data_IF_754856798307
#
_entry.id   IF_754856798307
#
_cell.length_a   1.000
_cell.length_b   1.000
_cell.length_c   1.000
_cell.angle_alpha   90.00
_cell.angle_beta   90.00
_cell.angle_gamma   90.00
#
_symmetry.space_group_name_H-M   'P 1'
#
loop_
_entity.id
_entity.type
_entity.pdbx_description
1 polymer ?
#
# COMPACT_ATOMS: atom_id res chain seq x y z
N UNK A 1 -60.57 -53.04 35.65
CA UNK A 1 -61.08 -53.42 37.42
C UNK A 1 -59.77 -52.88 37.94
N UNK A 2 -59.97 -51.92 38.77
CA UNK A 2 -61.11 -51.32 39.97
C UNK A 2 -60.74 -49.47 39.89
N UNK A 3 -61.72 -49.00 40.17
CA UNK A 3 -61.45 -47.30 40.59
C UNK A 3 -60.46 -47.32 41.87
N UNK A 4 -60.27 -46.12 42.31
CA UNK A 4 -60.24 -44.56 42.22
C UNK A 4 -59.70 -43.60 43.09
N UNK A 5 -60.18 -42.48 42.89
CA UNK A 5 -59.40 -41.51 43.74
C UNK A 5 -58.39 -41.10 43.76
N UNK A 6 -57.66 -39.52 44.08
CA UNK A 6 -58.20 -38.34 44.19
C UNK A 6 -57.29 -37.42 45.35
N UNK A 7 -56.37 -35.69 44.41
CA UNK A 7 -56.33 -35.01 46.00
C UNK A 7 -55.22 -34.47 46.35
N UNK A 8 -54.08 -33.59 46.15
CA UNK A 8 -54.20 -32.26 46.62
C UNK A 8 -53.04 -32.31 47.73
N UNK A 9 -52.07 -32.07 47.69
CA UNK A 9 -51.43 -30.12 48.53
C UNK A 9 -49.90 -30.53 47.92
N UNK A 10 -49.74 -29.04 47.31
CA UNK A 10 -49.16 -27.77 47.62
C UNK A 10 -47.83 -27.94 48.26
N UNK A 11 -46.61 -27.51 47.62
CA UNK A 11 -45.95 -26.60 48.78
C UNK A 11 -45.19 -26.08 47.10
N UNK A 12 -45.26 -24.65 46.93
CA UNK A 12 -44.14 -23.85 46.64
C UNK A 12 -42.81 -24.40 46.60
N UNK A 13 -42.20 -23.67 45.05
CA UNK A 13 -41.04 -23.14 44.45
C UNK A 13 -41.16 -22.01 43.69
N UNK A 14 -41.13 -20.77 44.33
CA UNK A 14 -41.39 -19.31 44.04
C UNK A 14 -39.82 -18.95 43.63
N UNK A 15 -39.66 -18.12 42.77
CA UNK A 15 -37.99 -17.47 42.18
C UNK A 15 -37.35 -18.35 41.85
N UNK A 16 -36.53 -18.20 40.89
CA UNK A 16 -35.99 -17.21 40.10
C UNK A 16 -36.48 -16.57 38.64
N UNK A 17 -36.89 -15.61 38.67
CA UNK A 17 -36.91 -14.78 37.27
C UNK A 17 -35.88 -13.55 37.45
N UNK A 18 -34.53 -13.69 37.44
CA UNK A 18 -34.04 -12.56 37.60
C UNK A 18 -33.76 -11.72 36.23
N UNK A 19 -34.72 -10.83 36.17
CA UNK A 19 -35.02 -9.71 36.25
C UNK A 19 -34.10 -8.84 36.42
N UNK A 20 -32.39 -8.42 35.76
CA UNK A 20 -32.25 -7.13 36.10
C UNK A 20 -32.96 -6.24 36.09
N UNK A 21 -33.24 -5.48 37.37
CA UNK A 21 -33.95 -4.04 37.62
C UNK A 21 -32.09 -3.57 37.93
N UNK A 22 -31.43 -2.60 36.31
CA UNK A 22 -30.81 -2.07 36.21
C UNK A 22 -31.59 -0.45 37.18
N UNK A 23 -31.33 -0.45 38.63
CA UNK A 23 -31.94 0.32 39.17
C UNK A 23 -31.11 1.91 39.19
N UNK A 24 -31.93 2.74 37.99
CA UNK A 24 -32.41 4.10 38.88
C UNK A 24 -30.51 4.88 38.60
N UNK A 25 -29.96 5.63 38.18
CA UNK A 25 -29.87 6.94 37.71
C UNK A 25 -29.58 6.83 36.52
N UNK A 26 -29.96 7.21 35.56
CA UNK A 26 -30.08 7.56 34.38
C UNK A 26 -30.56 8.90 34.37
N UNK A 27 -29.79 9.75 34.12
CA UNK A 27 -29.31 11.50 34.10
C UNK A 27 -30.36 11.85 33.35
N UNK A 28 -31.29 12.62 33.20
CA UNK A 28 -32.67 13.04 32.21
C UNK A 28 -32.40 14.30 31.70
N UNK A 29 -31.23 15.42 32.50
CA UNK A 29 -31.36 16.62 31.93
C UNK A 29 -30.09 16.65 30.89
N UNK A 30 -30.67 17.40 30.09
CA UNK A 30 -29.58 17.20 28.82
C UNK A 30 -28.91 18.46 28.99
N UNK A 31 -27.73 18.10 28.83
CA UNK A 31 -26.22 19.16 28.88
C UNK A 31 -26.79 20.56 28.24
N UNK A 32 -26.25 21.75 28.93
CA UNK A 32 -26.13 22.92 28.05
C UNK A 32 -25.25 23.22 27.01
N UNK A 33 -26.05 23.89 26.06
CA UNK A 33 -25.56 24.53 24.68
C UNK A 33 -23.79 24.70 24.62
N UNK A 34 -22.90 24.03 24.08
CA UNK A 34 -21.68 24.99 24.04
C UNK A 34 -21.12 26.49 23.48
N UNK A 35 -20.47 26.98 23.44
CA UNK A 35 -20.51 28.32 23.23
C UNK A 35 -19.16 28.32 21.97
N UNK A 36 -19.55 28.99 20.80
CA UNK A 36 -18.31 28.96 19.98
C UNK A 36 -17.05 30.16 20.09
N UNK A 37 -16.13 29.91 20.00
CA UNK A 37 -15.16 30.53 19.96
C UNK A 37 -14.43 31.34 18.92
N UNK A 38 -14.25 30.77 18.36
CA UNK A 38 -13.75 30.70 16.63
C UNK A 38 -14.24 29.75 15.29
N UNK A 39 -13.89 30.30 14.29
CA UNK A 39 -14.27 29.16 13.15
C UNK A 39 -12.82 29.34 12.27
N UNK A 40 -12.30 28.75 11.85
CA UNK A 40 -10.86 28.91 11.03
C UNK A 40 -11.40 27.86 9.80
N UNK A 41 -12.30 28.63 8.90
CA UNK A 41 -11.92 27.69 7.05
C UNK A 41 -10.92 26.99 6.63
N UNK A 42 -10.84 25.45 6.26
CA UNK A 42 -9.74 25.09 5.71
C UNK A 42 -10.00 24.65 4.21
N UNK A 43 -8.92 23.80 3.71
CA UNK A 43 -9.73 23.67 1.96
C UNK A 43 -10.60 22.01 2.30
N UNK A 44 -11.75 22.79 1.59
CA UNK A 44 -12.69 21.40 1.81
C UNK A 44 -13.71 22.05 3.01
N UNK A 45 -13.54 22.61 4.41
CA UNK A 45 -13.81 22.17 5.16
C UNK A 45 -13.39 23.65 6.09
N UNK A 46 -13.83 23.20 7.15
CA UNK A 46 -13.08 24.57 8.36
C UNK A 46 -13.30 23.60 10.01
N UNK A 47 -12.50 24.20 10.77
CA UNK A 47 -12.38 24.17 12.25
C UNK A 47 -13.30 24.55 12.86
N UNK A 48 -14.27 24.21 13.72
CA UNK A 48 -14.75 24.57 14.94
C UNK A 48 -14.42 24.78 16.08
N UNK A 49 -14.06 25.76 16.83
CA UNK A 49 -13.92 26.43 18.40
C UNK A 49 -14.38 26.30 19.03
N UNK A 50 -15.03 25.82 20.32
CA UNK A 50 -15.68 25.92 21.05
C UNK A 50 -15.26 26.04 22.78
N UNK A 51 -16.04 25.97 23.35
CA UNK A 51 -16.28 25.93 24.78
C UNK A 51 -17.35 24.84 25.39
N UNK A 52 -16.68 24.22 26.06
CA UNK A 52 -18.47 23.55 26.36
C UNK A 52 -18.80 23.82 27.51
N UNK A 53 -19.91 23.56 27.96
CA UNK A 53 -21.07 24.01 29.21
C UNK A 53 -19.87 23.57 30.33
N UNK A 54 -20.71 23.81 31.68
CA UNK A 54 -20.19 23.18 33.18
C UNK A 54 -20.94 22.01 33.08
N UNK A 55 -20.55 21.01 33.09
CA UNK A 55 -21.28 19.77 32.82
C UNK A 55 -20.26 18.85 32.78
N UNK A 56 -20.06 17.29 33.29
CA UNK A 56 -19.48 16.48 34.49
C UNK A 56 -19.77 15.46 33.60
N UNK A 57 -20.42 14.95 32.94
CA UNK A 57 -20.71 13.69 32.28
C UNK A 57 -21.11 13.85 30.86
N UNK A 58 -20.13 14.71 30.16
CA UNK A 58 -20.58 14.90 28.57
C UNK A 58 -19.30 14.18 27.68
N UNK A 59 -20.34 13.26 26.78
CA UNK A 59 -19.76 12.30 26.08
C UNK A 59 -19.00 12.71 24.86
N UNK A 60 -19.75 13.34 23.69
CA UNK A 60 -19.36 14.29 23.25
C UNK A 60 -19.45 15.40 22.32
N UNK A 61 -18.92 15.92 21.59
CA UNK A 61 -20.04 17.12 20.60
C UNK A 61 -19.86 16.37 19.27
N UNK A 62 -21.48 16.62 18.70
CA UNK A 62 -21.76 15.98 17.56
C UNK A 62 -22.06 16.80 16.56
N UNK A 63 -21.77 17.31 15.37
CA UNK A 63 -21.79 18.31 14.37
C UNK A 63 -22.31 17.59 13.50
N UNK A 64 -23.83 18.08 12.77
CA UNK A 64 -24.55 18.08 11.64
C UNK A 64 -24.51 18.82 10.49
N UNK A 65 -24.68 18.20 8.95
CA UNK A 65 -24.35 19.31 8.29
C UNK A 65 -24.75 18.62 6.96
N UNK A 66 -25.20 18.83 5.83
CA UNK A 66 -25.13 18.55 4.62
C UNK A 66 -23.77 18.32 3.58
N UNK A 67 -23.11 17.26 3.15
CA UNK A 67 -21.82 17.37 2.43
C UNK A 67 -22.40 17.75 1.00
N UNK A 68 -21.69 18.19 0.24
CA UNK A 68 -21.97 18.40 -1.36
C UNK A 68 -22.12 18.36 -1.76
N UNK A 69 -22.58 16.30 -2.04
CA UNK A 69 -23.40 14.91 -2.68
C UNK A 69 -24.71 15.29 -2.10
N UNK A 70 -25.72 16.44 -0.78
CA UNK A 70 -26.59 16.81 -0.69
C UNK A 70 -26.97 15.59 0.72
N UNK A 71 -26.39 14.83 0.77
CA UNK A 71 -26.32 14.40 2.00
C UNK A 71 -26.21 14.55 3.31
N UNK A 72 -27.02 14.10 4.09
CA UNK A 72 -27.17 14.66 5.63
C UNK A 72 -26.02 14.03 6.22
N UNK A 73 -25.04 14.61 6.65
CA UNK A 73 -23.73 14.29 7.68
C UNK A 73 -23.76 14.45 8.77
N UNK A 74 -22.49 13.19 9.49
CA UNK A 74 -22.45 13.84 11.24
C UNK A 74 -20.75 13.74 11.01
N UNK A 75 -20.71 14.85 11.81
CA UNK A 75 -18.55 14.42 12.83
C UNK A 75 -18.93 14.16 14.43
N UNK A 76 -18.00 13.79 15.15
CA UNK A 76 -17.96 13.62 16.59
C UNK A 76 -16.74 14.10 17.11
N UNK A 77 -16.39 14.89 17.90
CA UNK A 77 -15.65 15.17 18.85
C UNK A 77 -15.51 14.83 20.55
N UNK A 78 -14.35 13.59 21.34
CA UNK A 78 -14.86 13.79 22.11
C UNK A 78 -14.76 15.02 23.23
N UNK A 79 -15.41 15.00 24.43
CA UNK A 79 -15.31 15.70 25.75
C UNK A 79 -14.42 16.58 26.18
N UNK A 80 -12.90 15.61 25.54
CA UNK A 80 -11.70 15.67 26.04
C UNK A 80 -11.44 16.82 24.61
N UNK A 81 -11.72 17.05 23.74
CA UNK A 81 -11.45 18.32 22.79
C UNK A 81 -12.39 19.76 23.12
N UNK A 82 -11.82 20.84 22.41
CA UNK A 82 -12.22 22.04 22.53
C UNK A 82 -12.86 22.53 20.86
N UNK A 83 -12.47 21.64 20.23
CA UNK A 83 -12.82 21.94 18.47
C UNK A 83 -13.18 20.41 17.71
N UNK A 84 -14.13 21.08 16.83
CA UNK A 84 -14.34 19.78 15.05
C UNK A 84 -14.07 20.45 14.26
N UNK A 85 -13.81 19.18 13.78
CA UNK A 85 -13.37 19.64 11.87
C UNK A 85 -14.40 18.99 10.93
N UNK A 86 -14.69 19.84 10.77
CA UNK A 86 -15.74 19.76 9.16
C UNK A 86 -14.99 19.40 7.95
N UNK A 87 -15.19 18.28 6.90
CA UNK A 87 -14.50 18.19 6.24
C UNK A 87 -15.48 17.30 4.87
N UNK A 88 -15.10 16.94 4.00
CA UNK A 88 -16.05 16.59 2.63
C UNK A 88 -16.26 17.37 1.89
N UNK A 89 -16.34 18.96 2.16
CA UNK A 89 -17.00 19.48 1.38
C UNK A 89 -16.09 20.31 -0.26
N UNK A 90 -17.24 20.56 -0.59
CA UNK A 90 -16.63 20.57 -2.53
C UNK A 90 -17.24 21.88 -2.92
N UNK A 91 -17.70 22.86 -2.17
CA UNK A 91 -18.58 24.25 -2.18
C UNK A 91 -17.49 25.55 -1.74
N UNK A 92 -17.81 26.93 -2.69
CA UNK A 92 -17.31 27.78 -2.50
C UNK A 92 -17.75 28.83 -1.76
N UNK A 93 -19.33 28.00 -1.41
CA UNK A 93 -20.59 28.63 -0.41
C UNK A 93 -20.12 28.14 0.84
N UNK A 94 -21.30 29.32 1.39
CA UNK A 94 -21.52 29.73 3.29
C UNK A 94 -22.16 28.02 3.16
N UNK A 95 -22.09 27.19 4.04
CA UNK A 95 -23.02 26.30 5.17
C UNK A 95 -23.27 26.76 6.53
N UNK A 96 -24.58 26.04 6.84
CA UNK A 96 -24.76 25.90 8.08
C UNK A 96 -24.64 24.60 8.26
N UNK A 97 -24.14 24.50 9.95
CA UNK A 97 -23.20 23.70 10.40
C UNK A 97 -23.86 23.35 12.11
N UNK A 98 -25.00 22.29 12.95
CA UNK A 98 -25.92 22.60 13.48
C UNK A 98 -24.74 21.63 14.84
N UNK A 99 -24.35 22.18 16.11
CA UNK A 99 -23.42 21.72 16.68
C UNK A 99 -24.58 21.02 18.43
N UNK A 100 -24.38 20.05 18.83
CA UNK A 100 -24.89 19.57 19.89
C UNK A 100 -23.97 19.18 21.11
N UNK A 101 -24.04 19.60 22.17
CA UNK A 101 -23.62 18.74 23.18
C UNK A 101 -24.44 16.74 23.66
N UNK A 102 -23.97 15.98 23.86
CA UNK A 102 -24.35 14.65 24.14
C UNK A 102 -23.32 14.30 25.35
N UNK A 103 -24.59 13.66 26.36
CA UNK A 103 -24.03 13.13 27.69
C UNK A 103 -24.03 11.39 27.30
N UNK A 104 -22.90 10.98 28.57
CA UNK A 104 -23.27 9.41 28.85
C UNK A 104 -24.49 8.94 28.74
N UNK A 105 -25.82 9.16 28.73
CA UNK A 105 -26.97 9.33 28.88
C UNK A 105 -27.75 9.08 27.58
N UNK A 106 -26.95 9.48 26.83
CA UNK A 106 -27.78 10.21 25.39
C UNK A 106 -28.60 11.10 25.55
N UNK A 107 -28.66 12.13 26.11
CA UNK A 107 -29.40 13.08 26.60
C UNK A 107 -28.96 14.40 24.99
N UNK A 108 -29.38 15.23 24.61
CA UNK A 108 -28.73 15.98 23.64
C UNK A 108 -29.53 17.38 23.98
N UNK A 109 -28.23 18.41 23.93
CA UNK A 109 -28.49 19.64 24.14
C UNK A 109 -29.36 20.63 23.23
N UNK A 110 -29.91 21.79 23.42
CA UNK A 110 -29.74 22.72 22.39
C UNK A 110 -29.21 23.15 21.61
N UNK A 111 -29.25 23.05 19.87
CA UNK A 111 -28.37 23.08 18.90
C UNK A 111 -28.05 24.55 18.72
N UNK A 112 -26.22 24.74 18.82
CA UNK A 112 -25.67 25.98 18.19
C UNK A 112 -25.59 25.74 16.46
N UNK A 113 -26.17 26.71 15.90
CA UNK A 113 -26.27 26.52 14.56
C UNK A 113 -24.81 27.96 13.84
N UNK A 114 -24.28 27.61 13.46
CA UNK A 114 -22.85 28.75 13.01
C UNK A 114 -22.77 28.35 10.97
N UNK A 115 -22.39 29.34 10.50
CA UNK A 115 -22.74 29.60 9.35
C UNK A 115 -21.13 30.18 9.43
N UNK A 116 -20.46 29.09 7.77
CA UNK A 116 -19.08 29.69 7.65
C UNK A 116 -19.02 29.60 6.51
N UNK A 117 -18.08 29.79 5.69
CA UNK A 117 -17.99 29.43 4.04
C UNK A 117 -16.11 28.63 4.16
N UNK A 118 -16.11 27.54 3.69
CA UNK A 118 -15.03 26.90 3.29
C UNK A 118 -13.55 27.28 2.43
N UNK A 119 -12.22 26.94 2.46
CA UNK A 119 -11.56 27.53 1.10
C UNK A 119 -12.04 26.03 0.07
N UNK A 120 -11.10 26.56 -0.88
CA UNK A 120 -11.80 25.54 -2.14
C UNK A 120 -11.21 24.24 -1.77
N UNK A 121 -11.48 23.02 -2.17
CA UNK A 121 -11.09 21.55 -1.71
C UNK A 121 -10.10 21.69 -2.10
N UNK A 122 -8.80 20.67 -1.20
CA UNK A 122 -7.72 20.41 -1.58
C UNK A 122 -7.56 19.57 -2.58
N UNK A 123 -8.59 18.64 -3.39
CA UNK A 123 -8.56 18.06 -4.68
C UNK A 123 -8.18 18.88 -5.50
N UNK A 124 -8.68 20.14 -6.00
CA UNK A 124 -8.63 20.80 -6.84
C UNK A 124 -6.87 21.68 -6.80
N UNK A 125 -6.57 21.86 -5.24
CA UNK A 125 -5.50 22.43 -5.22
C UNK A 125 -3.81 20.94 -6.12
N UNK A 126 -4.48 19.92 -5.66
CA UNK A 126 -3.80 18.25 -5.92
C UNK A 126 -3.85 18.83 -7.44
N UNK A 127 -5.14 18.60 -8.08
CA UNK A 127 -5.35 18.64 -9.52
C UNK A 127 -4.66 19.97 -9.98
N UNK A 128 -4.86 21.02 -9.76
CA UNK A 128 -4.05 21.83 -9.93
C UNK A 128 -2.41 21.83 -10.16
N UNK A 129 -1.69 20.67 -8.97
CA UNK A 129 -0.35 20.57 -8.98
C UNK A 129 -0.11 19.75 -9.65
N UNK A 130 -0.45 18.70 -10.42
CA UNK A 130 -0.24 17.58 -10.91
C UNK A 130 0.60 17.84 -12.34
N UNK A 131 1.75 17.47 -11.92
CA UNK A 131 2.72 17.48 -13.39
C UNK A 131 3.01 16.26 -13.81
N UNK A 132 3.26 15.65 -15.14
CA UNK A 132 3.78 14.40 -15.81
C UNK A 132 4.57 14.55 -16.47
N UNK A 133 5.83 13.51 -16.60
CA UNK A 133 6.82 13.77 -17.15
C UNK A 133 7.35 12.57 -18.12
N UNK A 134 8.18 12.95 -19.13
CA UNK A 134 8.48 10.84 -19.70
C UNK A 134 9.41 10.52 -19.43
N UNK A 135 9.54 9.03 -18.69
CA UNK A 135 10.10 7.77 -18.31
C UNK A 135 10.59 7.00 -19.10
N UNK A 136 11.31 6.23 -18.73
CA UNK A 136 11.51 4.97 -19.47
C UNK A 136 10.01 3.55 -19.38
N UNK A 137 9.73 3.18 -20.45
CA UNK A 137 8.72 2.21 -20.33
C UNK A 137 7.39 3.06 -19.86
N UNK A 138 7.15 4.65 -19.42
CA UNK A 138 6.05 5.18 -18.87
C UNK A 138 6.15 6.79 -18.65
N UNK A 139 5.30 7.06 -17.79
CA UNK A 139 5.67 8.43 -17.16
C UNK A 139 5.56 8.67 -16.10
N UNK A 140 6.31 9.43 -15.22
CA UNK A 140 6.61 10.22 -13.76
C UNK A 140 5.69 11.49 -13.42
N UNK A 141 4.67 10.46 -12.44
CA UNK A 141 3.45 11.89 -12.06
C UNK A 141 4.23 12.25 -10.67
N UNK A 142 3.61 13.76 -10.61
CA UNK A 142 4.05 14.48 -9.30
C UNK A 142 2.92 15.38 -8.75
N UNK A 143 3.16 15.60 -8.04
CA UNK A 143 1.42 16.26 -7.34
C UNK A 143 1.58 16.87 -5.65
N UNK A 144 1.22 18.02 -5.07
CA UNK A 144 1.48 18.29 -3.99
C UNK A 144 0.24 18.57 -3.34
N UNK A 145 0.00 18.00 -2.03
CA UNK A 145 -1.24 17.61 -1.14
C UNK A 145 -0.91 18.30 0.24
N UNK A 146 -0.89 19.67 0.17
CA UNK A 146 -0.86 20.69 1.51
C UNK A 146 -1.11 20.56 2.64
N UNK A 147 -2.54 19.31 2.18
CA UNK A 147 -3.47 19.35 3.53
C UNK A 147 -3.33 17.29 4.34
N UNK A 148 -1.99 16.76 3.53
CA UNK A 148 -1.71 15.42 3.93
C UNK A 148 -3.21 14.73 4.24
N UNK A 149 -4.29 14.84 2.93
CA UNK A 149 -5.70 13.93 3.62
C UNK A 149 -5.37 12.95 2.56
N UNK A 150 -5.92 12.03 2.37
CA UNK A 150 -6.16 10.74 1.24
C UNK A 150 -6.67 11.08 -0.31
N UNK A 151 -6.14 11.24 -1.14
CA UNK A 151 -6.58 11.54 -2.29
C UNK A 151 -6.73 9.97 -3.14
N UNK A 152 -7.61 10.08 -4.29
CA UNK A 152 -7.41 9.24 -5.57
C UNK A 152 -7.20 9.84 -6.83
N UNK A 153 -6.43 9.94 -7.33
CA UNK A 153 -5.66 10.58 -8.74
C UNK A 153 -5.75 9.51 -9.50
N UNK A 154 -6.90 10.13 -10.45
CA UNK A 154 -7.44 9.03 -11.33
C UNK A 154 -6.75 9.19 -13.15
N UNK A 155 -5.63 8.54 -13.09
CA UNK A 155 -5.26 8.95 -14.01
C UNK A 155 -5.40 8.22 -15.44
N UNK A 156 -6.44 8.70 -16.10
CA UNK A 156 -6.87 8.26 -18.09
C UNK A 156 -5.30 8.23 -18.73
N UNK A 157 -5.09 6.76 -19.19
CA UNK A 157 -4.10 7.42 -20.32
C UNK A 157 -4.84 6.88 -21.97
N UNK A 158 -4.56 7.82 -22.61
CA UNK A 158 -5.46 7.28 -24.05
C UNK A 158 -4.26 7.76 -24.64
N UNK A 159 -4.31 5.88 -25.55
CA UNK A 159 -3.20 5.96 -26.75
C UNK A 159 -3.92 5.42 -28.19
N UNK A 160 -4.30 6.76 -28.74
CA UNK A 160 -5.07 6.48 -29.92
C UNK A 160 -6.79 6.50 -29.69
N UNK A 161 -7.23 5.15 -30.08
CA UNK A 161 -8.35 4.77 -29.76
C UNK A 161 -8.83 4.32 -28.58
N UNK A 162 -7.85 3.94 -27.73
CA UNK A 162 -7.78 3.02 -26.31
C UNK A 162 -7.70 3.85 -25.07
N UNK A 163 -8.68 3.66 -23.85
CA UNK A 163 -8.12 4.31 -22.81
C UNK A 163 -7.77 3.46 -21.94
N UNK A 164 -6.80 3.69 -20.78
CA UNK A 164 -6.64 3.20 -19.78
C UNK A 164 -6.80 3.92 -18.51
N UNK A 165 -7.71 3.36 -17.56
CA UNK A 165 -7.79 4.39 -15.87
C UNK A 165 -6.72 3.90 -14.91
N UNK A 166 -5.99 4.17 -14.21
CA UNK A 166 -5.58 3.66 -13.33
C UNK A 166 -5.57 4.79 -11.97
N UNK A 167 -6.11 4.01 -11.15
CA UNK A 167 -6.13 5.12 -9.53
C UNK A 167 -5.01 4.85 -8.78
N UNK A 168 -4.12 6.04 -8.64
CA UNK A 168 -3.13 6.21 -7.38
C UNK A 168 -3.61 6.83 -6.39
N UNK A 169 -3.24 6.08 -5.20
CA UNK A 169 -3.56 7.06 -4.11
C UNK A 169 -2.57 7.36 -3.16
N UNK A 170 -2.64 8.71 -1.91
CA UNK A 170 -1.74 8.93 -1.40
C UNK A 170 -2.45 10.19 -0.25
N UNK A 171 -1.37 9.85 0.82
CA UNK A 171 -1.82 10.98 1.92
C UNK A 171 -0.43 12.00 1.73
N UNK A 172 0.51 11.53 1.42
CA UNK A 172 1.98 12.25 1.49
C UNK A 172 1.96 13.69 1.16
N UNK A 173 2.49 14.99 1.73
CA UNK A 173 2.77 16.23 1.44
C UNK A 173 2.97 16.27 -0.13
N UNK A 174 3.75 15.50 -0.65
CA UNK A 174 4.45 15.61 -1.95
C UNK A 174 4.51 13.96 -2.61
N UNK A 175 3.98 13.54 -3.66
CA UNK A 175 3.89 12.50 -4.20
C UNK A 175 4.31 12.37 -5.34
N UNK A 176 5.21 11.48 -5.82
CA UNK A 176 5.93 11.00 -6.68
C UNK A 176 5.89 9.18 -7.39
N UNK A 177 4.99 8.75 -8.22
CA UNK A 177 4.83 8.06 -8.46
C UNK A 177 4.88 7.35 -9.94
N UNK A 178 5.54 6.38 -10.28
CA UNK A 178 6.17 6.21 -11.66
C UNK A 178 4.77 4.99 -12.55
N UNK A 179 4.66 5.29 -13.38
CA UNK A 179 3.33 4.61 -14.14
C UNK A 179 3.78 4.17 -14.90
N UNK A 180 4.15 2.45 -15.19
CA UNK A 180 5.06 1.82 -16.51
C UNK A 180 4.38 0.89 -16.77
N UNK A 181 5.14 0.21 -18.11
CA UNK A 181 4.11 -0.90 -19.05
C UNK A 181 3.52 0.23 -19.97
N UNK A 182 3.73 1.09 -20.24
CA UNK A 182 3.39 2.22 -21.67
C UNK A 182 4.42 2.05 -22.98
N UNK A 183 4.18 1.84 -24.27
CA UNK A 183 4.75 1.90 -25.03
C UNK A 183 5.54 3.33 -25.40
N UNK A 184 6.35 3.22 -26.28
CA UNK A 184 7.00 4.54 -26.66
C UNK A 184 6.24 5.33 -28.11
N UNK A 185 4.80 5.30 -27.94
CA UNK A 185 4.04 6.29 -29.04
C UNK A 185 3.60 7.50 -28.37
N UNK A 186 2.82 8.18 -28.84
CA UNK A 186 2.38 9.75 -28.75
C UNK A 186 1.03 9.64 -27.49
N UNK A 187 1.36 9.69 -26.46
CA UNK A 187 -0.55 9.39 -25.67
C UNK A 187 -0.50 10.71 -25.10
N UNK A 188 -2.07 10.74 -24.83
CA UNK A 188 -2.64 12.58 -24.12
C UNK A 188 -3.08 11.33 -22.50
N UNK A 189 -2.53 12.11 -21.38
CA UNK A 189 -2.85 11.99 -20.19
C UNK A 189 -3.91 13.00 -19.46
N UNK A 190 -5.19 12.60 -19.29
CA UNK A 190 -5.70 13.75 -18.72
C UNK A 190 -5.76 12.68 -17.13
N UNK A 191 -6.34 13.45 -16.30
CA UNK A 191 -6.57 13.36 -14.85
C UNK A 191 -8.04 14.29 -14.18
N UNK A 192 -8.32 13.57 -12.92
CA UNK A 192 -9.13 13.87 -11.63
C UNK A 192 -8.97 13.57 -10.70
N UNK A 193 -9.23 13.93 -9.53
CA UNK A 193 -8.95 13.78 -8.57
C UNK A 193 -10.37 13.36 -7.39
N UNK A 194 -10.23 12.73 -6.26
CA UNK A 194 -11.23 12.36 -5.45
C UNK A 194 -10.69 12.22 -4.46
N UNK A 195 -11.88 12.75 -3.23
CA UNK A 195 -11.29 13.17 -1.93
C UNK A 195 -12.36 11.39 -1.41
N UNK A 196 -12.01 11.69 0.10
CA UNK A 196 -12.36 10.16 0.29
C UNK A 196 -13.85 10.62 1.20
N UNK A 197 -14.54 11.46 0.40
CA UNK A 197 -16.18 11.63 0.92
C UNK A 197 -16.71 11.39 -0.14
N UNK A 198 -16.33 11.26 -1.72
CA UNK A 198 -16.63 11.02 -2.59
C UNK A 198 -16.53 12.49 -3.79
N UNK A 199 -16.10 13.14 -3.30
CA UNK A 199 -16.05 14.40 -4.25
C UNK A 199 -15.06 14.54 -5.27
N UNK A 200 -15.27 15.21 -6.36
CA UNK A 200 -14.68 14.61 -7.42
C UNK A 200 -14.37 16.00 -8.69
N UNK A 201 -13.06 15.80 -8.76
CA UNK A 201 -12.65 17.33 -9.59
C UNK A 201 -13.26 16.34 -11.46
N UNK A 202 -13.15 17.63 -12.27
CA UNK A 202 -14.03 17.43 -13.74
C UNK A 202 -12.44 16.48 -14.12
N UNK A 203 -12.57 16.77 -15.49
CA UNK A 203 -11.34 15.90 -16.03
C UNK A 203 -10.49 16.63 -17.10
N UNK A 204 -9.45 16.80 -16.76
CA UNK A 204 -8.50 17.81 -17.58
C UNK A 204 -7.05 17.18 -17.92
N UNK A 205 -6.68 17.32 -19.31
CA UNK A 205 -5.89 16.75 -20.00
C UNK A 205 -4.46 17.61 -19.21
N UNK A 206 -3.49 17.13 -18.93
CA UNK A 206 -2.13 17.55 -18.23
C UNK A 206 -1.02 17.24 -19.26
N UNK A 207 -0.80 16.83 -20.13
CA UNK A 207 -0.19 16.52 -21.16
C UNK A 207 -0.18 15.43 -22.34
N UNK A 208 0.59 15.69 -23.35
CA UNK A 208 0.48 14.97 -24.23
C UNK A 208 2.12 14.07 -24.60
N UNK A 209 2.37 13.08 -24.30
CA UNK A 209 3.76 12.70 -23.76
C UNK A 209 3.87 11.16 -24.87
N UNK A 210 5.21 11.16 -25.46
CA UNK A 210 6.02 10.17 -25.57
C UNK A 210 6.83 9.25 -24.93
N UNK A 211 6.28 8.43 -23.72
CA UNK A 211 7.10 8.09 -22.88
C UNK A 211 8.54 7.09 -23.75
N UNK A 212 10.01 7.05 -22.88
CA UNK A 212 11.25 6.67 -23.15
C UNK A 212 10.88 5.10 -23.54
N UNK A 213 11.47 4.91 -24.58
CA UNK A 213 11.55 3.42 -24.91
C UNK A 213 11.97 2.65 -23.66
N UNK A 214 11.28 1.31 -23.77
CA UNK A 214 11.63 0.58 -22.48
C UNK A 214 11.58 -1.25 -23.02
N UNK A 215 12.55 -2.16 -23.07
CA UNK A 215 11.75 -3.49 -23.22
C UNK A 215 12.70 -4.31 -21.83
N UNK A 216 11.93 -5.29 -22.07
CA UNK A 216 13.07 -6.83 -21.18
C UNK A 216 13.60 -7.05 -21.48
N UNK A 217 14.82 -6.87 -21.21
CA UNK A 217 16.27 -7.46 -21.55
C UNK A 217 16.40 -9.36 -22.44
N UNK A 218 16.17 -9.52 -23.26
CA UNK A 218 16.02 -11.29 -23.70
C UNK A 218 17.02 -12.21 -22.79
N UNK A 219 16.69 -13.01 -22.01
CA UNK A 219 17.44 -14.34 -21.02
C UNK A 219 17.95 -14.96 -22.07
N UNK A 220 17.93 -15.37 -23.43
CA UNK A 220 18.11 -16.69 -24.18
C UNK A 220 19.64 -16.83 -24.48
N UNK A 221 20.51 -15.30 -24.27
CA UNK A 221 21.42 -15.37 -24.35
C UNK A 221 22.41 -15.31 -23.10
N UNK A 222 21.48 -15.38 -21.84
CA UNK A 222 22.58 -15.28 -20.74
C UNK A 222 23.12 -16.69 -20.21
N UNK A 223 24.21 -16.43 -19.16
CA UNK A 223 25.17 -17.39 -19.28
C UNK A 223 25.97 -17.08 -17.74
N UNK A 224 25.69 -18.45 -16.67
CA UNK A 224 26.89 -18.28 -15.25
C UNK A 224 27.97 -18.51 -15.88
N UNK A 225 28.76 -17.24 -15.16
CA UNK A 225 30.03 -17.48 -14.69
C UNK A 225 30.07 -18.31 -13.52
N UNK A 226 30.64 -19.39 -13.51
CA UNK A 226 30.80 -20.56 -12.08
C UNK A 226 31.70 -20.47 -11.61
N UNK A 227 32.55 -19.62 -12.18
CA UNK A 227 33.89 -19.93 -11.41
C UNK A 227 33.97 -18.45 -10.35
N UNK A 228 33.17 -17.50 -10.63
CA UNK A 228 32.61 -16.10 -9.98
C UNK A 228 31.69 -16.40 -9.05
N UNK A 229 30.85 -17.23 -9.21
CA UNK A 229 29.57 -17.42 -8.38
C UNK A 229 29.78 -18.39 -7.20
N UNK A 230 28.53 -18.18 -6.03
CA UNK A 230 28.25 -19.61 -5.41
C UNK A 230 27.40 -20.70 -5.92
N UNK A 231 27.84 -21.61 -5.67
CA UNK A 231 26.99 -22.78 -6.05
C UNK A 231 25.27 -22.27 -5.54
N UNK A 232 24.28 -22.69 -5.88
CA UNK A 232 22.71 -22.45 -6.07
C UNK A 232 22.09 -23.95 -6.52
N UNK A 233 22.78 -24.72 -7.19
CA UNK A 233 22.66 -26.51 -7.62
C UNK A 233 22.45 -27.27 -6.35
N UNK A 234 21.75 -26.90 -5.49
CA UNK A 234 21.68 -28.03 -3.96
C UNK A 234 20.10 -28.78 -4.01
N UNK A 235 20.00 -29.93 -4.02
CA UNK A 235 18.64 -30.87 -4.13
C UNK A 235 18.30 -30.56 -5.56
N UNK A 236 16.56 -29.60 -5.41
CA UNK A 236 16.44 -29.34 -6.61
C UNK A 236 16.56 -28.16 -6.94
N UNK A 237 16.87 -27.33 -6.75
CA UNK A 237 17.66 -26.11 -7.33
C UNK A 237 18.57 -25.80 -8.36
N UNK A 238 18.54 -25.02 -9.31
CA UNK A 238 19.42 -24.66 -9.98
C UNK A 238 19.90 -23.09 -10.25
N UNK A 239 21.24 -22.80 -10.08
CA UNK A 239 21.61 -21.49 -10.14
C UNK A 239 20.80 -20.53 -11.70
N UNK A 240 20.76 -21.46 -12.55
CA UNK A 240 20.24 -21.01 -13.80
C UNK A 240 18.81 -21.13 -13.85
N UNK A 241 18.29 -21.30 -12.76
CA UNK A 241 16.70 -20.74 -12.71
C UNK A 241 16.42 -19.67 -12.64
N UNK A 242 17.61 -19.01 -11.40
CA UNK A 242 17.35 -17.25 -11.37
C UNK A 242 17.01 -16.44 -12.96
N UNK A 243 17.23 -17.02 -13.72
CA UNK A 243 16.96 -16.27 -15.54
C UNK A 243 16.48 -17.07 -16.49
N UNK A 244 15.51 -18.00 -15.81
CA UNK A 244 14.75 -18.87 -17.18
C UNK A 244 13.53 -18.71 -17.71
N UNK A 245 13.24 -17.18 -16.80
CA UNK A 245 11.86 -16.90 -17.48
C UNK A 245 10.38 -18.11 -17.05
N UNK A 246 10.77 -18.59 -15.78
CA UNK A 246 9.93 -19.17 -15.23
C UNK A 246 9.76 -18.97 -14.04
N UNK A 247 8.82 -18.34 -13.40
CA UNK A 247 8.37 -17.82 -11.62
C UNK A 247 7.88 -19.30 -10.75
N UNK A 248 8.75 -19.44 -9.73
CA UNK A 248 8.05 -20.77 -8.93
C UNK A 248 6.88 -20.02 -8.33
N UNK A 249 5.91 -21.20 -8.02
CA UNK A 249 4.23 -20.90 -7.38
C UNK A 249 4.10 -21.60 -6.70
N UNK A 250 3.19 -21.41 -5.61
CA UNK A 250 2.94 -22.38 -4.68
C UNK A 250 2.18 -23.21 -4.34
N UNK A 251 1.50 -23.74 -5.75
CA UNK A 251 0.51 -24.82 -5.81
C UNK A 251 1.12 -26.21 -6.58
N UNK A 252 2.13 -26.28 -6.88
CA UNK A 252 2.98 -27.04 -7.55
C UNK A 252 4.23 -27.33 -7.71
N UNK A 253 5.11 -28.10 -7.12
CA UNK A 253 6.68 -28.37 -7.72
C UNK A 253 7.06 -28.62 -8.76
N UNK A 254 6.24 -28.30 -10.12
CA UNK A 254 6.00 -29.31 -11.25
C UNK A 254 7.42 -27.92 -11.97
N UNK A 255 7.04 -27.07 -11.49
CA UNK A 255 8.11 -25.48 -12.07
C UNK A 255 9.11 -25.72 -11.61
N UNK A 256 9.27 -25.62 -10.13
CA UNK A 256 10.29 -25.77 -9.22
C UNK A 256 11.64 -24.37 -9.45
N UNK A 257 11.58 -23.80 -10.07
CA UNK A 257 12.28 -22.42 -10.77
C UNK A 257 12.91 -21.74 -9.63
N UNK A 258 14.17 -22.29 -8.97
CA UNK A 258 14.86 -21.68 -8.44
C UNK A 258 16.24 -22.07 -8.07
N UNK A 259 16.89 -20.96 -7.67
CA UNK A 259 18.32 -21.87 -6.78
C UNK A 259 18.14 -21.89 -5.47
N UNK A 260 18.90 -22.74 -5.11
CA UNK A 260 19.34 -23.10 -3.40
C UNK A 260 20.74 -23.25 -3.28
N UNK A 261 20.85 -21.80 -2.58
CA UNK A 261 22.65 -21.77 -2.36
C UNK A 261 22.53 -22.47 -0.81
N UNK A 262 23.17 -23.70 -0.79
CA UNK A 262 23.75 -24.56 0.52
C UNK A 262 24.90 -24.37 0.87
N UNK A 263 24.93 -24.12 2.42
CA UNK A 263 26.26 -23.63 2.92
C UNK A 263 27.42 -24.66 2.68
N UNK A 264 26.91 -26.09 2.83
CA UNK A 264 28.15 -26.86 3.10
C UNK A 264 28.47 -27.24 1.07
N UNK A 265 27.66 -26.87 0.37
CA UNK A 265 28.47 -27.11 -0.82
C UNK A 265 29.03 -25.49 -0.99
N UNK A 266 29.31 -24.63 -0.24
CA UNK A 266 30.11 -23.34 -0.39
C UNK A 266 30.74 -23.36 0.89
N UNK A 267 31.28 -23.85 1.23
CA UNK A 267 32.36 -23.76 2.52
C UNK A 267 32.15 -23.94 3.84
N UNK A 268 30.99 -24.55 3.99
CA UNK A 268 30.39 -24.92 5.05
C UNK A 268 29.49 -23.52 6.32
N UNK A 269 29.64 -22.52 5.74
CA UNK A 269 29.36 -21.21 6.19
C UNK A 269 28.30 -20.21 5.17
N UNK A 270 27.62 -19.65 5.92
CA UNK A 270 26.77 -18.76 4.05
C UNK A 270 27.88 -17.06 4.52
N UNK A 271 29.26 -17.50 3.80
CA UNK A 271 29.88 -15.93 3.96
C UNK A 271 29.64 -15.20 3.02
N UNK A 272 28.75 -14.28 3.25
CA UNK A 272 28.12 -13.13 2.97
C UNK A 272 29.22 -12.33 2.02
N UNK A 273 29.11 -11.26 1.23
CA UNK A 273 27.94 -11.43 0.51
C UNK A 273 28.46 -12.87 -0.73
N UNK A 274 27.02 -13.46 -0.98
CA UNK A 274 26.56 -14.54 -1.83
C UNK A 274 26.59 -13.88 -3.33
N UNK A 275 27.72 -14.07 -3.89
CA UNK A 275 27.85 -13.63 -5.51
C UNK A 275 27.12 -14.49 -6.35
N UNK A 276 26.35 -14.12 -7.63
CA UNK A 276 25.76 -14.80 -8.57
C UNK A 276 26.45 -14.01 -9.64
N UNK A 277 26.80 -14.54 -10.71
CA UNK A 277 27.68 -13.33 -11.67
C UNK A 277 26.92 -13.99 -13.27
N UNK A 278 26.33 -13.53 -14.11
CA UNK A 278 25.78 -13.41 -15.14
C UNK A 278 26.00 -13.01 -16.01
N UNK A 279 27.03 -13.54 -17.06
CA UNK A 279 27.29 -12.94 -18.51
C UNK A 279 26.14 -12.78 -19.35
N UNK A 280 25.19 -11.71 -19.38
CA UNK A 280 24.46 -11.66 -20.61
C UNK A 280 24.74 -11.90 -21.91
N UNK A 281 26.03 -11.90 -22.61
CA UNK A 281 26.32 -12.16 -23.78
C UNK A 281 26.42 -11.19 -25.01
N UNK A 282 25.58 -10.08 -24.95
CA UNK A 282 25.39 -8.64 -24.97
C UNK A 282 25.52 -8.16 -24.40
N UNK A 283 26.13 -6.75 -24.25
CA UNK A 283 25.69 -5.04 -23.76
C UNK A 283 24.22 -5.00 -23.64
N UNK A 284 23.72 -4.15 -22.89
CA UNK A 284 22.68 -3.89 -22.40
C UNK A 284 22.92 -2.41 -21.59
N UNK A 285 21.53 -1.82 -21.58
CA UNK A 285 21.34 -0.83 -20.22
C UNK A 285 20.33 -0.60 -19.64
N UNK A 286 20.38 -0.77 -18.52
CA UNK A 286 18.96 -0.82 -17.51
C UNK A 286 18.65 0.28 -16.62
N UNK A 287 17.87 0.04 -16.27
CA UNK A 287 17.13 1.57 -15.15
C UNK A 287 16.18 0.86 -13.85
N UNK A 288 15.59 -0.51 -14.29
CA UNK A 288 15.09 -0.99 -13.36
C UNK A 288 15.14 -2.37 -13.49
N UNK A 289 14.85 -3.35 -12.29
CA UNK A 289 14.74 -4.77 -12.35
C UNK A 289 13.53 -5.34 -11.44
N UNK A 290 13.39 -6.52 -11.71
CA UNK A 290 12.26 -7.21 -10.90
C UNK A 290 13.12 -8.46 -10.48
N UNK A 291 12.79 -8.85 -9.09
CA UNK A 291 12.99 -10.10 -8.56
C UNK A 291 11.90 -11.18 -8.14
N UNK A 292 11.89 -12.20 -7.88
CA UNK A 292 11.45 -12.97 -6.77
C UNK A 292 11.74 -14.31 -6.19
N UNK A 293 11.04 -14.10 -5.41
CA UNK A 293 11.47 -15.33 -4.03
C UNK A 293 10.60 -16.65 -4.35
N UNK A 294 11.54 -17.29 -3.72
CA UNK A 294 11.01 -19.41 -3.72
C UNK A 294 9.39 -18.82 -3.49
N UNK A 295 8.63 -19.27 -4.37
CA UNK A 295 7.17 -19.55 -3.25
C UNK A 295 6.80 -21.16 -3.24
N UNK A 296 7.35 -22.42 -3.52
CA UNK A 296 6.69 -23.27 -3.12
C UNK A 296 7.25 -23.84 -1.84
N UNK A 297 6.49 -23.95 -1.14
CA UNK A 297 6.61 -24.60 0.40
C UNK A 297 7.20 -25.98 0.81
N UNK A 298 7.75 -26.25 0.76
CA UNK A 298 8.35 -27.93 0.87
C UNK A 298 7.96 -28.09 2.44
N UNK A 299 6.93 -28.94 2.45
CA UNK A 299 6.23 -29.50 4.04
C UNK A 299 5.66 -28.02 4.29
N UNK A 300 4.86 -27.14 3.87
CA UNK A 300 4.21 -26.57 4.38
C UNK A 300 2.90 -26.64 4.07
N UNK A 301 1.90 -25.65 4.70
CA UNK A 301 0.32 -25.51 4.41
C UNK A 301 0.06 -25.73 2.81
N UNK A 302 -0.12 -26.77 1.85
CA UNK A 302 -0.54 -26.38 1.20
C UNK A 302 -0.98 -25.06 0.18
N UNK A 303 -0.74 -24.09 -0.94
CA UNK A 303 -1.25 -23.81 -1.21
C UNK A 303 -0.93 -21.80 -0.89
N UNK A 304 -0.02 -21.95 0.56
CA UNK A 304 0.63 -20.87 0.73
C UNK A 304 2.14 -20.53 0.28
N UNK A 305 2.63 -19.49 -0.14
CA UNK A 305 3.71 -19.42 -0.71
C UNK A 305 4.85 -19.05 0.53
N UNK A 306 5.61 -19.39 0.06
CA UNK A 306 7.03 -19.26 0.59
C UNK A 306 7.75 -17.91 1.00
N UNK A 307 6.89 -16.78 0.35
CA UNK A 307 7.71 -15.58 0.76
C UNK A 307 7.81 -15.15 1.91
N UNK A 308 8.92 -13.77 2.14
CA UNK A 308 9.40 -13.31 3.27
C UNK A 308 10.13 -14.91 4.31
N UNK A 309 9.98 -15.66 4.21
CA UNK A 309 10.29 -17.02 5.10
C UNK A 309 11.77 -17.03 5.39
N UNK A 310 12.44 -17.57 6.25
CA UNK A 310 14.20 -17.77 6.66
C UNK A 310 15.22 -18.13 5.40
N UNK A 311 14.58 -18.45 4.68
CA UNK A 311 15.88 -18.96 3.71
C UNK A 311 15.71 -18.11 2.49
N UNK A 312 14.84 -17.26 1.89
CA UNK A 312 14.86 -16.21 0.93
C UNK A 312 15.98 -15.66 0.57
N UNK A 313 16.44 -15.05 0.11
CA UNK A 313 16.54 -13.82 -0.14
C UNK A 313 15.99 -12.40 0.25
N UNK A 314 16.74 -11.40 0.91
CA UNK A 314 16.29 -10.41 1.41
C UNK A 314 17.10 -9.06 1.32
N UNK A 315 17.95 -8.98 0.83
CA UNK A 315 18.83 -7.58 1.02
C UNK A 315 20.13 -8.23 -0.44
N UNK A 316 20.65 -7.68 -1.04
CA UNK A 316 21.37 -7.79 -2.04
C UNK A 316 21.56 -6.22 -2.88
N UNK A 317 23.56 -6.72 -2.79
CA UNK A 317 23.93 -5.39 -3.91
C UNK A 317 24.18 -5.63 -5.63
N UNK A 318 23.68 -5.01 -6.44
CA UNK A 318 23.79 -4.78 -7.95
C UNK A 318 25.06 -4.05 -8.57
N UNK A 319 25.47 -5.12 -9.28
CA UNK A 319 27.05 -4.61 -10.06
C UNK A 319 27.32 -4.83 -11.21
N UNK A 320 27.58 -4.03 -12.48
CA UNK A 320 27.72 -3.97 -13.48
C UNK A 320 29.34 -4.03 -13.84
N UNK A 321 29.55 -4.51 -15.04
CA UNK A 321 30.78 -4.88 -15.72
C UNK A 321 30.93 -5.33 -17.06
N UNK A 322 31.91 -5.00 -17.52
CA UNK A 322 32.37 -5.32 -19.08
C UNK A 322 33.70 -5.84 -19.20
N UNK A 323 34.26 -6.58 -18.02
CA UNK A 323 35.53 -7.43 -18.36
C UNK A 323 35.99 -8.36 -17.00
N UNK A 324 34.55 -8.33 -16.32
CA UNK A 324 34.44 -9.50 -14.72
C UNK A 324 35.67 -9.47 -13.87
N UNK A 325 36.20 -8.02 -13.80
CA UNK A 325 37.51 -7.17 -12.79
C UNK A 325 36.95 -5.96 -12.31
N UNK A 326 36.50 -5.09 -13.17
CA UNK A 326 36.25 -3.72 -12.60
C UNK A 326 34.46 -3.74 -12.47
N UNK A 327 33.77 -3.51 -11.71
CA UNK A 327 32.56 -3.59 -11.12
C UNK A 327 32.38 -2.24 -10.62
N UNK A 328 31.15 -1.79 -11.44
CA UNK A 328 30.52 -0.74 -11.26
C UNK A 328 29.10 -0.90 -10.24
N UNK A 329 28.87 -0.53 -9.26
CA UNK A 329 27.85 -0.60 -8.76
C UNK A 329 26.66 -0.07 -9.12
N UNK A 330 25.38 -0.65 -8.93
CA UNK A 330 24.57 0.17 -9.42
C UNK A 330 23.20 0.33 -8.72
N UNK A 331 22.91 -0.45 -7.53
CA UNK A 331 22.35 0.38 -6.32
C UNK A 331 22.62 -1.17 -5.49
N UNK A 332 22.11 -0.90 -4.03
CA UNK A 332 21.66 -1.49 -3.34
C UNK A 332 20.20 -1.55 -2.51
N UNK A 333 20.03 -2.77 -2.41
CA UNK A 333 18.36 -3.06 -2.38
C UNK A 333 17.96 -3.92 -1.19
N UNK A 334 16.82 -3.79 -0.69
CA UNK A 334 16.28 -4.70 0.05
C UNK A 334 14.70 -4.75 -0.11
N UNK A 335 14.22 -5.79 -0.12
CA UNK A 335 12.90 -6.19 -0.11
C UNK A 335 12.07 -5.98 1.09
N UNK A 336 12.66 -5.57 2.06
CA UNK A 336 11.86 -5.04 3.43
C UNK A 336 11.37 -6.52 4.17
N UNK A 337 10.76 -6.35 5.07
CA UNK A 337 9.98 -6.98 6.07
C UNK A 337 8.63 -6.46 6.07
N UNK A 338 7.19 -7.32 6.05
CA UNK A 338 6.36 -6.70 5.73
C UNK A 338 5.67 -7.60 6.61
N UNK A 339 6.54 -7.88 8.04
CA UNK A 339 5.41 -8.79 8.87
C UNK A 339 5.49 -7.60 9.80
N UNK A 340 3.92 -8.02 10.62
CA UNK A 340 3.23 -7.48 11.57
C UNK A 340 3.63 -7.87 12.82
N UNK A 341 3.29 -7.12 14.01
CA UNK A 341 3.70 -7.51 15.58
C UNK A 341 3.63 -9.18 15.81
N UNK A 342 2.91 -9.83 15.15
CA UNK A 342 2.42 -11.11 15.27
C UNK A 342 3.61 -12.21 14.49
N UNK A 343 3.93 -11.88 13.92
CA UNK A 343 4.63 -11.74 12.64
C UNK A 343 4.60 -12.46 11.06
N UNK A 344 3.08 -11.94 10.92
CA UNK A 344 2.43 -12.49 9.95
C UNK A 344 2.40 -11.56 9.02
N UNK A 345 2.74 -12.09 7.45
CA UNK A 345 3.19 -11.24 6.56
C UNK A 345 1.28 -10.92 6.18
N UNK A 346 0.75 -9.53 5.85
CA UNK A 346 -0.88 -9.17 5.39
C UNK A 346 -0.62 -9.38 3.84
N UNK A 347 -1.94 -10.26 2.95
CA UNK A 347 -2.20 -10.69 2.04
C UNK A 347 -1.80 -9.87 0.93
N UNK A 348 -1.50 -8.38 1.05
CA UNK A 348 -1.54 -7.53 -0.02
C UNK A 348 0.05 -7.06 -0.30
N UNK A 349 0.95 -7.98 0.65
CA UNK A 349 2.80 -7.71 0.95
C UNK A 349 2.49 -9.52 -0.21
N UNK A 350 1.48 -10.21 0.19
CA UNK A 350 1.52 -11.88 -0.26
C UNK A 350 1.44 -11.82 -2.08
N UNK A 351 0.28 -11.24 -2.36
CA UNK A 351 0.16 -10.22 -3.46
C UNK A 351 1.18 -9.88 -4.66
N UNK A 352 1.68 -8.74 -3.86
CA UNK A 352 2.42 -8.00 -4.59
C UNK A 352 4.04 -9.06 -4.76
N UNK A 353 4.24 -9.83 -3.66
CA UNK A 353 5.90 -10.84 -3.81
C UNK A 353 5.33 -11.80 -5.10
N UNK A 354 4.08 -12.02 -5.47
CA UNK A 354 3.70 -13.16 -6.03
C UNK A 354 4.13 -12.46 -7.95
N UNK A 355 3.17 -10.70 -7.78
CA UNK A 355 4.03 -10.44 -8.66
C UNK A 355 5.37 -9.78 -9.14
N UNK A 356 5.82 -10.43 -8.07
CA UNK A 356 7.49 -9.83 -7.98
C UNK A 356 7.92 -8.21 -7.61
N UNK A 357 8.77 -8.13 -7.22
CA UNK A 357 9.29 -7.13 -5.88
C UNK A 357 10.20 -6.24 -6.92
N UNK A 358 9.74 -5.11 -7.71
CA UNK A 358 10.04 -4.11 -8.72
C UNK A 358 11.22 -3.31 -7.83
N UNK A 359 12.23 -2.67 -8.89
CA UNK A 359 13.42 -2.03 -8.35
C UNK A 359 14.12 -0.74 -9.22
N UNK A 360 13.97 -0.03 -9.17
CA UNK A 360 14.37 0.90 -9.94
C UNK A 360 15.66 1.69 -9.41
N UNK A 361 16.89 2.14 -10.42
CA UNK A 361 18.27 2.77 -9.73
C UNK A 361 17.62 3.82 -9.87
N UNK A 362 18.66 4.77 -9.54
CA UNK A 362 19.10 6.25 -9.63
C UNK A 362 18.86 6.94 -11.12
N UNK A 363 19.39 6.35 -11.61
CA UNK A 363 19.24 6.60 -13.14
C UNK A 363 19.74 5.22 -14.67
N UNK A 364 19.51 5.63 -15.73
CA UNK A 364 20.12 4.32 -16.82
C UNK A 364 21.59 4.22 -16.40
N UNK A 365 21.90 2.99 -16.33
CA UNK A 365 23.41 2.26 -16.57
C UNK A 365 23.79 2.69 -17.41
N UNK A 366 25.26 3.21 -17.60
CA UNK A 366 25.96 2.73 -18.64
C UNK A 366 26.08 1.14 -19.31
N UNK A 367 26.54 1.28 -20.68
CA UNK A 367 26.38 -0.48 -21.19
C UNK A 367 27.03 -0.87 -20.65
N UNK A 368 27.03 -2.41 -20.33
CA UNK A 368 27.45 -3.39 -19.42
C UNK A 368 26.99 -5.23 -19.91
N UNK A 369 27.74 -5.82 -19.82
CA UNK A 369 27.85 -7.25 -20.33
C UNK A 369 27.79 -8.05 -19.29
N UNK A 370 28.27 -7.78 -18.09
CA UNK A 370 28.06 -8.66 -16.73
C UNK A 370 27.30 -8.53 -15.80
N UNK A 371 26.52 -8.93 -15.31
CA UNK A 371 25.59 -8.62 -14.26
C UNK A 371 26.32 -9.32 -13.01
N UNK A 372 26.46 -8.85 -11.99
CA UNK A 372 26.74 -9.57 -10.64
C UNK A 372 25.73 -8.52 -9.53
N UNK A 373 25.09 -9.99 -8.99
CA UNK A 373 23.70 -9.52 -7.88
C UNK A 373 24.63 -10.32 -6.70
N UNK A 374 25.05 -9.56 -5.97
CA UNK A 374 25.86 -10.08 -4.41
C UNK A 374 24.58 -10.13 -3.06
N UNK A 375 24.25 -11.25 -3.07
CA UNK A 375 23.09 -11.46 -2.03
C UNK A 375 23.88 -10.93 -0.62
N UNK A 376 23.06 -10.07 0.84
CA UNK A 376 23.97 -9.73 1.22
C UNK A 376 23.14 -10.39 2.99
N UNK A 377 22.04 -10.38 2.78
CA UNK A 377 21.34 -11.57 3.68
C UNK A 377 19.88 -11.87 3.09
N UNK A 378 19.31 -13.04 4.25
CA UNK A 378 17.84 -13.67 3.87
C UNK A 378 17.38 -13.30 4.95
N UNK A 379 16.37 -13.67 5.24
CA UNK A 379 15.24 -13.99 6.50
C UNK A 379 15.80 -14.51 7.80
N UNK A 380 16.62 -14.81 7.71
CA UNK A 380 17.86 -15.68 9.18
C UNK A 380 17.85 -16.67 9.11
N UNK A 381 17.88 -17.56 7.70
CA UNK A 381 18.69 -18.57 7.48
C UNK A 381 20.11 -18.37 7.73
N UNK A 382 20.76 -19.92 8.47
CA UNK A 382 22.27 -19.76 9.01
C UNK A 382 22.62 -20.79 7.74
N UNK A 383 21.64 -21.33 6.93
CA UNK A 383 22.25 -22.60 6.00
C UNK A 383 21.72 -22.68 4.36
N UNK A 384 20.70 -22.24 4.60
CA UNK A 384 20.29 -22.13 3.07
C UNK A 384 19.83 -20.63 2.62
N UNK A 385 20.08 -20.15 1.24
CA UNK A 385 19.61 -19.17 0.36
C UNK A 385 19.04 -19.55 -0.77
N UNK A 386 17.83 -18.93 -1.53
CA UNK A 386 16.84 -18.81 -2.38
C UNK A 386 16.41 -17.54 -2.99
N UNK A 387 15.99 -18.18 -4.62
CA UNK A 387 15.49 -17.17 -5.03
C UNK A 387 14.99 -17.81 -6.21
N UNK A 388 13.65 -17.30 -6.72
CA UNK A 388 13.21 -17.88 -7.87
C UNK A 388 13.49 -17.31 -9.51
N UNK A 389 13.64 -15.85 -9.74
CA UNK A 389 14.05 -15.33 -10.95
C UNK A 389 14.43 -13.61 -10.76
N UNK A 390 14.83 -13.59 -11.79
CA UNK A 390 15.33 -12.09 -12.25
C UNK A 390 15.17 -11.55 -13.55
N UNK A 391 14.48 -10.24 -13.50
CA UNK A 391 14.14 -9.62 -14.84
C UNK A 391 14.32 -8.40 -15.13
N UNK A 392 15.30 -8.16 -16.41
CA UNK A 392 16.05 -6.68 -16.50
C UNK A 392 15.11 -5.80 -17.35
N UNK A 393 15.10 -4.46 -17.40
CA UNK A 393 14.21 -3.89 -18.35
C UNK A 393 15.02 -2.50 -18.55
N UNK A 394 15.35 -1.99 -20.16
CA UNK A 394 15.65 -0.75 -21.00
C UNK A 394 15.83 -1.04 -21.80
N UNK A 395 17.43 -1.04 -22.22
CA UNK A 395 17.66 -1.17 -23.77
C UNK A 395 18.64 -2.67 -24.19
N UNK A 396 18.20 -3.48 -25.08
CA UNK A 396 18.74 -4.84 -25.43
C UNK A 396 19.27 -4.91 -26.46
N UNK A 397 20.91 -5.73 -26.60
CA UNK A 397 21.21 -6.10 -27.92
C UNK A 397 22.07 -4.31 -28.43
N UNK A 398 22.66 -3.37 -27.46
CA UNK A 398 23.12 -2.31 -28.02
C UNK A 398 24.75 -2.69 -28.60
N UNK A 399 25.11 -1.74 -29.63
CA UNK A 399 26.22 -1.70 -30.17
C UNK A 399 27.61 -1.32 -29.19
#
# INVERSE_FOLDING_TARGET
MKKTKILSILFISIIILFGCKDDENQDSTPPGSLTIENITPTNGGGIISYQLPDDSDILFVRAEYTNSLGVGVYRVSSSHNNSIEIDGLNQNTAITVRLFVVDENENISQPVEVDFTPLPSFIYLVQESISISPDLGGVKLEWENVEEKTVYVHLHIVDGDEEEIRILSSNTPTEEIFVRGLESNEMIFLTKVEDFDGNITDLEEKAIITPLFEEMIDKSTWALISQLSVNGNAWEGETIAFWDDIVDTAETNSDNSYFIIWRDQNGGTLNWPLDIVINLNKNVRVHRFKVWQRAFWYNGPTGIPYYFQEENMRSFDLYASNNTIDWTLLGQFDIGDPSNENGNIPQDFIDAAANGHDFDLDGVSEPFRYLKISLTSNYGSDTYVHGSEITLWGLDNID
#
